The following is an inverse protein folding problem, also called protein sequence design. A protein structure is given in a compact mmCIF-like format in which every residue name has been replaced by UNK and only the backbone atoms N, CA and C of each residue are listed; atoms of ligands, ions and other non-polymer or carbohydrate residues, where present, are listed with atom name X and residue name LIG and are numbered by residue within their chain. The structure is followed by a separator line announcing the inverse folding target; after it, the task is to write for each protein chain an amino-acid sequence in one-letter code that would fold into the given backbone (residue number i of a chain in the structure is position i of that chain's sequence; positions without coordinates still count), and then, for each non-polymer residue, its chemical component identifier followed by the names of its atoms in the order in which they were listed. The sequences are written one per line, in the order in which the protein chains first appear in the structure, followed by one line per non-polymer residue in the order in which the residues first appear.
data_IF_016265232371
#
_entry.id   IF_016265232371
#
_cell.length_a   1.000
_cell.length_b   1.000
_cell.length_c   1.000
_cell.angle_alpha   90.00
_cell.angle_beta   90.00
_cell.angle_gamma   90.00
#
_symmetry.space_group_name_H-M   'P 1'
#
loop_
_entity.id
_entity.type
_entity.pdbx_description
1 polymer ?
#
# COMPACT_ATOMS: atom_id res chain seq x y z
N UNK A 1 11.00 0.84 -42.70
CA UNK A 1 10.59 2.06 -42.26
C UNK A 1 8.95 2.33 -42.24
N UNK A 2 8.36 2.08 -41.47
CA UNK A 2 6.50 2.61 -41.44
C UNK A 2 6.80 1.70 -39.92
N UNK A 3 6.72 3.48 -38.88
CA UNK A 3 6.26 3.40 -37.32
C UNK A 3 4.83 3.49 -37.38
N UNK A 4 4.02 2.87 -37.17
CA UNK A 4 2.69 2.41 -36.69
C UNK A 4 2.43 2.93 -35.91
N UNK A 5 1.10 3.84 -36.49
CA UNK A 5 0.45 5.16 -35.56
C UNK A 5 -0.31 4.17 -34.68
N UNK A 6 0.11 3.40 -33.41
CA UNK A 6 -1.01 2.97 -32.41
C UNK A 6 -1.33 3.83 -31.03
N UNK A 7 -0.80 5.12 -31.00
CA UNK A 7 -1.31 6.15 -30.02
C UNK A 7 -2.55 6.53 -29.48
N UNK A 8 -2.82 6.63 -30.41
CA UNK A 8 -4.44 7.52 -30.20
C UNK A 8 -5.57 6.80 -30.25
N UNK A 9 -5.79 5.43 -30.25
CA UNK A 9 -7.04 4.86 -30.17
C UNK A 9 -7.53 4.05 -29.27
N UNK A 10 -6.51 4.17 -27.97
CA UNK A 10 -7.17 3.76 -26.66
C UNK A 10 -7.50 4.59 -25.80
N UNK A 11 -7.88 5.48 -26.20
CA UNK A 11 -8.11 6.80 -24.46
C UNK A 11 -9.49 6.88 -25.08
N UNK A 12 -9.85 6.47 -26.60
CA UNK A 12 -11.13 6.99 -26.95
C UNK A 12 -12.08 5.56 -27.17
N UNK A 13 -11.27 4.60 -27.01
CA UNK A 13 -12.38 2.81 -26.74
C UNK A 13 -13.18 3.03 -25.82
N UNK A 14 -13.13 3.78 -24.59
CA UNK A 14 -13.30 3.64 -23.16
C UNK A 14 -15.15 4.58 -23.05
N UNK A 15 -15.11 5.04 -24.05
CA UNK A 15 -16.49 5.90 -23.81
C UNK A 15 -17.82 6.07 -25.04
N UNK A 16 -17.71 4.77 -26.06
CA UNK A 16 -18.65 4.85 -26.74
C UNK A 16 -19.14 3.41 -26.76
N UNK A 17 -20.38 2.68 -26.47
CA UNK A 17 -20.81 1.44 -26.46
C UNK A 17 -21.73 0.94 -25.63
N UNK A 18 -22.71 1.93 -25.12
CA UNK A 18 -24.09 1.79 -24.44
C UNK A 18 -25.29 1.48 -25.39
N UNK A 19 -25.79 1.65 -25.47
CA UNK A 19 -26.76 1.39 -27.01
C UNK A 19 -27.36 0.03 -27.30
N UNK A 20 -27.94 -0.80 -26.19
CA UNK A 20 -28.54 -2.10 -26.87
C UNK A 20 -29.67 -2.42 -25.62
N UNK A 21 -31.24 -2.23 -26.12
CA UNK A 21 -32.01 -2.03 -24.81
C UNK A 21 -32.04 -3.68 -23.92
N UNK A 22 -31.92 -3.43 -22.97
CA UNK A 22 -32.31 -4.70 -21.73
C UNK A 22 -31.86 -3.94 -20.52
N UNK A 23 -33.18 -3.56 -19.67
CA UNK A 23 -33.26 -2.78 -18.12
C UNK A 23 -32.68 -3.65 -17.89
N UNK A 24 -31.44 -3.94 -17.00
CA UNK A 24 -30.54 -3.97 -16.06
C UNK A 24 -30.08 -2.77 -15.34
N UNK A 25 -29.87 -2.65 -13.93
CA UNK A 25 -29.97 -1.45 -13.15
C UNK A 25 -28.56 -1.05 -13.40
N UNK A 26 -27.94 -0.22 -14.02
CA UNK A 26 -27.12 0.44 -14.27
C UNK A 26 -26.20 1.04 -13.33
N UNK A 27 -26.49 1.39 -12.40
CA UNK A 27 -26.04 2.16 -11.32
C UNK A 27 -25.07 1.75 -10.08
N UNK A 28 -25.18 0.21 -10.38
CA UNK A 28 -24.37 -0.99 -9.78
C UNK A 28 -22.58 -1.20 -10.21
N UNK A 29 -22.90 -1.47 -11.29
CA UNK A 29 -21.70 -1.86 -11.98
C UNK A 29 -20.67 -0.77 -12.13
N UNK A 30 -20.90 0.45 -12.96
CA UNK A 30 -19.83 1.25 -12.71
C UNK A 30 -19.28 1.70 -11.31
N UNK A 31 -20.00 1.29 -9.86
CA UNK A 31 -19.25 1.61 -8.33
C UNK A 31 -18.45 0.72 -8.11
N UNK A 32 -18.94 -0.82 -8.43
CA UNK A 32 -18.40 -1.92 -8.52
C UNK A 32 -16.78 -2.08 -9.13
N UNK A 33 -17.09 -1.93 -10.53
CA UNK A 33 -15.73 -1.61 -11.57
C UNK A 33 -14.97 -0.07 -10.91
N UNK A 34 -15.10 0.90 -10.66
CA UNK A 34 -14.28 1.06 -9.77
C UNK A 34 -13.84 1.75 -8.66
N UNK A 35 -14.26 0.20 -8.15
CA UNK A 35 -13.57 -0.07 -6.81
C UNK A 35 -12.48 -0.77 -6.67
N UNK A 36 -12.66 -1.56 -7.78
CA UNK A 36 -11.39 -2.74 -8.52
C UNK A 36 -10.54 -2.20 -8.78
N UNK A 37 -10.68 -0.72 -9.61
CA UNK A 37 -9.30 -0.48 -10.59
C UNK A 37 -9.05 0.44 -9.09
N UNK A 38 -9.32 0.94 -7.67
CA UNK A 38 -8.72 1.36 -6.61
C UNK A 38 -7.93 0.32 -5.62
N UNK A 39 -7.98 -1.03 -6.44
CA UNK A 39 -7.49 -2.04 -5.26
C UNK A 39 -5.84 -2.01 -5.69
N UNK A 40 -5.14 -2.16 -4.54
CA UNK A 40 -3.51 -1.65 -4.50
C UNK A 40 -3.22 -2.93 -4.99
N UNK A 41 -1.90 -2.90 -5.74
CA UNK A 41 -1.43 -3.71 -6.68
C UNK A 41 0.48 -3.49 -6.49
N UNK A 42 1.10 -4.29 -5.93
CA UNK A 42 2.06 -4.64 -5.47
C UNK A 42 3.21 -4.00 -6.84
N UNK A 43 3.97 -3.37 -6.38
CA UNK A 43 5.10 -2.90 -7.76
C UNK A 43 6.69 -2.97 -7.13
N UNK A 44 7.13 -3.90 -7.88
CA UNK A 44 8.75 -4.13 -8.08
C UNK A 44 9.21 -3.38 -8.65
N UNK A 45 10.89 -3.44 -8.70
CA UNK A 45 11.77 -2.64 -9.57
C UNK A 45 12.07 -3.77 -10.44
N UNK A 46 13.10 -3.70 -11.28
CA UNK A 46 13.72 -4.45 -12.09
C UNK A 46 14.35 -5.35 -11.45
N UNK A 47 14.66 -5.52 -10.36
CA UNK A 47 15.55 -6.29 -9.19
C UNK A 47 14.58 -7.14 -8.59
N UNK A 48 13.32 -7.20 -8.94
CA UNK A 48 12.36 -7.66 -8.49
C UNK A 48 11.99 -7.45 -6.70
N UNK A 49 12.92 -6.36 -6.20
CA UNK A 49 12.67 -5.72 -4.77
C UNK A 49 11.41 -5.03 -4.64
N UNK A 50 10.33 -5.09 -4.07
CA UNK A 50 9.23 -4.31 -3.68
C UNK A 50 9.63 -2.73 -3.49
N UNK A 51 9.02 -2.03 -4.17
CA UNK A 51 9.03 -0.29 -3.87
C UNK A 51 8.40 -0.03 -2.74
N UNK A 52 6.84 0.03 -3.46
CA UNK A 52 5.53 0.88 -3.16
C UNK A 52 4.64 0.05 -3.86
N UNK A 53 3.18 0.61 -3.56
CA UNK A 53 1.99 0.17 -4.32
C UNK A 53 1.36 1.18 -5.25
N UNK A 54 0.32 0.62 -6.09
CA UNK A 54 0.08 1.19 -7.32
C UNK A 54 -1.29 1.06 -7.05
N UNK A 55 -2.60 1.99 -7.65
CA UNK A 55 -3.73 1.26 -8.32
C UNK A 55 -3.62 0.39 -9.33
N UNK A 56 -4.43 -0.83 -9.29
CA UNK A 56 -4.99 -1.18 -11.00
C UNK A 56 -5.58 -0.35 -11.97
N UNK A 57 -5.63 0.62 -12.12
CA UNK A 57 -5.60 1.73 -13.11
C UNK A 57 -4.36 2.14 -12.92
N UNK A 58 -3.76 2.48 -12.26
CA UNK A 58 -2.01 2.81 -12.63
C UNK A 58 -1.39 1.64 -12.99
N UNK A 59 -1.28 0.17 -12.46
CA UNK A 59 -0.51 -0.77 -13.12
C UNK A 59 -1.46 -1.11 -14.77
N UNK A 60 -2.31 -1.22 -14.93
CA UNK A 60 -2.42 -1.31 -16.41
C UNK A 60 -1.65 -0.70 -17.37
N UNK A 61 -2.19 0.90 -16.68
CA UNK A 61 -1.47 1.86 -17.81
C UNK A 61 0.06 1.59 -18.10
N UNK A 62 0.58 1.39 -16.84
CA UNK A 62 1.86 0.88 -16.64
C UNK A 62 2.14 -0.22 -17.97
N UNK A 63 1.50 -1.21 -17.83
CA UNK A 63 1.18 -2.26 -19.00
C UNK A 63 1.17 -1.82 -20.14
N UNK A 64 0.12 -1.14 -20.40
CA UNK A 64 0.08 -0.58 -21.83
C UNK A 64 0.61 0.34 -22.10
N UNK A 65 1.49 0.81 -21.92
CA UNK A 65 3.36 1.44 -22.20
C UNK A 65 4.54 0.57 -22.01
N UNK A 66 4.59 -1.05 -21.91
CA UNK A 66 5.20 -1.32 -21.93
C UNK A 66 6.33 -1.17 -20.98
N UNK A 67 5.96 -0.25 -19.38
CA UNK A 67 7.13 -0.27 -18.88
C UNK A 67 6.74 -1.39 -17.71
N UNK A 68 5.88 -1.76 -17.40
CA UNK A 68 5.73 -3.01 -16.34
C UNK A 68 5.44 -4.38 -16.97
N UNK A 69 5.39 -5.62 -16.45
CA UNK A 69 5.17 -6.83 -16.64
C UNK A 69 4.19 -6.88 -15.21
N UNK A 70 3.39 -8.24 -15.35
CA UNK A 70 2.34 -8.30 -14.50
C UNK A 70 3.71 -9.54 -14.23
N UNK A 71 3.27 -10.06 -12.62
CA UNK A 71 3.87 -10.80 -11.88
C UNK A 71 3.12 -11.90 -11.20
N UNK A 72 2.78 -13.16 -12.01
CA UNK A 72 2.18 -14.06 -11.71
C UNK A 72 2.59 -15.41 -10.49
N UNK A 73 2.21 -15.46 -9.44
CA UNK A 73 2.20 -16.73 -8.64
C UNK A 73 1.76 -18.03 -8.67
N UNK A 74 2.93 -19.05 -8.82
CA UNK A 74 2.08 -20.25 -8.65
C UNK A 74 2.26 -20.69 -7.70
N UNK A 75 1.80 -21.44 -6.64
CA UNK A 75 2.52 -22.14 -5.41
C UNK A 75 3.24 -21.55 -5.11
N UNK A 76 4.30 -21.82 -4.65
CA UNK A 76 5.33 -21.34 -3.24
C UNK A 76 6.58 -20.81 -4.06
N UNK A 77 6.78 -21.70 -5.27
CA UNK A 77 8.60 -20.83 -6.12
C UNK A 77 8.27 -20.86 -7.62
N UNK A 78 7.19 -20.46 -8.28
CA UNK A 78 6.88 -20.05 -9.62
C UNK A 78 6.38 -19.05 -9.57
N UNK A 79 7.26 -18.02 -10.63
CA UNK A 79 6.99 -16.71 -10.80
C UNK A 79 7.00 -16.81 -12.45
N UNK A 80 5.79 -16.07 -12.88
CA UNK A 80 5.75 -16.05 -14.32
C UNK A 80 6.11 -14.60 -14.38
N UNK A 81 5.92 -13.87 -15.61
CA UNK A 81 6.49 -12.76 -15.65
C UNK A 81 5.45 -12.76 -17.24
N UNK A 82 4.60 -11.57 -17.39
CA UNK A 82 3.36 -11.55 -18.28
C UNK A 82 3.43 -10.05 -19.26
N UNK A 83 4.04 -9.91 -19.91
CA UNK A 83 3.22 -8.47 -20.68
C UNK A 83 1.52 -8.43 -20.93
N UNK A 84 1.59 -7.13 -21.56
CA UNK A 84 0.25 -6.76 -22.00
C UNK A 84 -0.93 -8.04 -22.45
N UNK A 85 0.11 -8.22 -23.68
CA UNK A 85 -0.31 -9.24 -24.58
C UNK A 85 -0.94 -10.70 -23.94
N UNK A 86 0.25 -11.33 -23.56
CA UNK A 86 0.60 -12.77 -22.96
C UNK A 86 -0.93 -12.76 -21.56
N UNK A 87 -0.72 -11.52 -20.80
CA UNK A 87 -1.56 -11.42 -19.38
C UNK A 87 -2.96 -11.41 -19.94
N UNK A 88 -3.57 -10.88 -21.15
CA UNK A 88 -4.79 -10.86 -21.46
C UNK A 88 -5.30 -12.23 -22.05
N UNK A 89 -4.25 -13.20 -22.94
CA UNK A 89 -3.82 -14.40 -23.47
C UNK A 89 -4.31 -15.36 -21.86
N UNK A 90 -3.53 -15.35 -20.96
CA UNK A 90 -3.42 -15.97 -19.93
C UNK A 90 -5.02 -15.53 -18.85
N UNK A 91 -5.76 -14.49 -19.13
CA UNK A 91 -6.83 -13.89 -18.09
C UNK A 91 -7.84 -14.71 -19.42
N UNK A 92 -8.32 -15.22 -20.01
CA UNK A 92 -8.73 -15.77 -20.99
C UNK A 92 -9.41 -17.31 -20.52
N UNK A 93 -8.06 -17.61 -20.15
CA UNK A 93 -7.79 -19.86 -20.05
C UNK A 93 -8.41 -19.84 -18.53
N UNK A 94 -8.12 -18.64 -17.97
CA UNK A 94 -8.89 -18.87 -16.23
C UNK A 94 -9.83 -17.88 -15.62
N UNK A 95 -11.36 -18.61 -15.94
CA UNK A 95 -12.17 -17.54 -15.27
C UNK A 95 -12.46 -17.82 -14.11
N UNK A 96 -11.46 -17.77 -12.61
CA UNK A 96 -11.50 -18.04 -11.26
C UNK A 96 -11.34 -16.55 -10.63
N UNK A 97 -11.04 -15.77 -11.54
CA UNK A 97 -9.91 -15.04 -10.49
C UNK A 97 -10.64 -13.35 -11.01
N UNK A 98 -11.18 -12.47 -9.86
CA UNK A 98 -11.25 -10.83 -10.00
C UNK A 98 -10.87 -10.18 -11.63
N UNK A 99 -12.68 -10.24 -12.09
CA UNK A 99 -11.73 -9.57 -13.57
C UNK A 99 -12.12 -8.41 -13.48
N UNK A 100 -11.75 -7.53 -15.14
CA UNK A 100 -12.23 -6.18 -15.41
C UNK A 100 -12.74 -6.66 -16.44
N UNK A 101 -13.86 -6.44 -16.61
CA UNK A 101 -14.59 -6.47 -18.00
C UNK A 101 -14.75 -5.28 -18.74
N UNK A 102 -14.42 -5.37 -20.32
CA UNK A 102 -14.05 -4.12 -21.20
C UNK A 102 -15.34 -4.76 -22.28
N UNK A 103 -15.52 -3.82 -23.03
CA UNK A 103 -16.61 -3.96 -24.35
C UNK A 103 -16.13 -5.05 -25.10
N UNK A 104 -15.17 -5.70 -25.20
CA UNK A 104 -14.24 -6.60 -26.09
C UNK A 104 -13.16 -7.62 -25.07
N UNK A 105 -12.85 -7.40 -23.91
CA UNK A 105 -11.58 -7.68 -23.11
C UNK A 105 -12.05 -8.40 -22.06
N UNK A 106 -11.69 -9.39 -21.39
CA UNK A 106 -11.74 -9.49 -20.03
C UNK A 106 -10.43 -9.41 -19.85
N UNK A 107 -9.90 -8.87 -18.68
CA UNK A 107 -8.60 -9.05 -17.95
C UNK A 107 -8.57 -9.29 -15.87
N UNK A 108 -7.59 -9.94 -16.06
CA UNK A 108 -7.81 -10.24 -14.85
C UNK A 108 -7.08 -9.29 -13.50
N UNK A 109 -7.48 -8.80 -12.71
CA UNK A 109 -7.02 -7.67 -11.85
C UNK A 109 -5.31 -8.23 -11.52
N UNK A 110 -4.48 -7.30 -12.26
CA UNK A 110 -3.19 -7.96 -11.66
C UNK A 110 -2.64 -7.38 -10.28
N UNK A 111 -1.92 -8.27 -9.65
CA UNK A 111 -1.83 -8.18 -8.24
C UNK A 111 -0.02 -7.95 -7.39
N UNK A 112 0.59 -8.08 -8.80
CA UNK A 112 1.92 -7.56 -8.82
C UNK A 112 2.38 -7.13 -9.66
N UNK A 113 3.16 -6.32 -9.80
CA UNK A 113 3.88 -5.86 -11.44
C UNK A 113 5.32 -5.47 -11.01
N UNK A 114 5.70 -5.88 -11.72
CA UNK A 114 7.77 -5.49 -12.09
C UNK A 114 7.77 -4.37 -13.45
N UNK A 115 8.35 -3.40 -12.81
CA UNK A 115 8.84 -2.28 -13.77
C UNK A 115 10.12 -2.77 -14.57
N UNK A 116 10.15 -2.32 -15.75
CA UNK A 116 11.04 -3.15 -16.69
C UNK A 116 12.33 -1.98 -16.67
N UNK A 117 12.54 -0.94 -16.22
CA UNK A 117 13.35 0.04 -16.52
C UNK A 117 14.21 0.44 -15.35
N UNK A 118 13.12 0.27 -14.29
CA UNK A 118 13.13 0.98 -12.60
C UNK A 118 14.30 -0.06 -12.11
N UNK A 119 15.16 0.02 -11.67
CA UNK A 119 16.90 -0.16 -11.37
C UNK A 119 16.84 0.27 -9.32
N UNK A 120 16.37 1.62 -8.89
CA UNK A 120 16.32 2.10 -8.05
C UNK A 120 15.90 1.48 -7.05
N UNK A 121 17.40 1.26 -5.50
CA UNK A 121 16.78 0.63 -4.66
C UNK A 121 15.99 1.49 -3.62
N UNK A 122 14.75 1.17 -2.80
CA UNK A 122 13.89 1.51 -2.02
C UNK A 122 14.49 2.14 -1.08
N UNK A 123 14.13 3.64 -0.96
CA UNK A 123 14.92 4.08 0.56
C UNK A 123 14.17 3.54 1.41
N UNK A 124 15.12 2.60 2.43
CA UNK A 124 14.92 1.70 3.46
C UNK A 124 14.55 2.58 4.76
N UNK A 125 13.74 3.85 4.60
CA UNK A 125 13.68 5.13 5.48
C UNK A 125 11.86 5.24 5.48
N UNK A 126 11.49 5.36 6.68
CA UNK A 126 10.31 5.76 7.30
C UNK A 126 10.57 7.10 7.09
N UNK A 127 9.80 8.27 6.35
CA UNK A 127 9.56 9.18 6.66
C UNK A 127 9.02 9.71 7.59
N UNK A 128 9.44 10.76 8.93
CA UNK A 128 8.85 11.00 9.82
C UNK A 128 7.77 11.89 9.51
N UNK A 129 6.76 11.40 10.01
CA UNK A 129 5.48 12.57 9.52
C UNK A 129 4.27 12.37 11.05
N UNK A 130 3.14 13.02 11.25
CA UNK A 130 2.57 12.82 11.73
C UNK A 130 1.46 11.28 12.13
N UNK A 131 1.31 11.09 10.74
CA UNK A 131 0.46 9.86 10.01
C UNK A 131 1.53 8.84 10.40
N UNK A 132 2.88 8.87 9.82
CA UNK A 132 3.57 7.33 10.43
C UNK A 132 4.27 7.36 12.06
N UNK A 133 4.11 8.14 12.50
CA UNK A 133 3.75 8.25 14.33
C UNK A 133 2.70 7.09 14.59
N UNK A 134 1.85 7.82 14.29
CA UNK A 134 0.38 7.17 14.68
C UNK A 134 -0.04 5.89 14.16
N UNK A 135 0.17 5.37 13.04
CA UNK A 135 0.94 4.07 12.61
C UNK A 135 1.87 3.39 13.17
N UNK A 136 2.85 4.54 13.50
CA UNK A 136 3.94 3.17 14.58
C UNK A 136 3.47 2.17 16.02
N UNK A 137 2.48 3.68 16.22
CA UNK A 137 2.28 3.38 17.51
C UNK A 137 0.62 2.74 17.75
N UNK A 138 0.32 2.59 16.10
CA UNK A 138 -1.46 1.58 16.25
C UNK A 138 -2.59 2.49 16.77
N UNK A 139 -2.08 4.06 16.72
CA UNK A 139 -3.27 4.43 17.07
C UNK A 139 -3.41 4.44 18.32
N UNK A 140 -2.27 4.04 18.86
CA UNK A 140 -2.80 4.26 20.61
C UNK A 140 -1.99 5.41 21.77
N UNK A 141 -2.78 5.88 22.04
CA UNK A 141 -2.23 6.81 23.23
C UNK A 141 -0.85 5.88 24.12
N UNK A 142 0.11 5.91 23.97
CA UNK A 142 1.22 5.73 24.75
C UNK A 142 1.46 6.14 26.06
N UNK A 143 0.39 7.08 26.71
CA UNK A 143 0.45 6.65 28.22
C UNK A 143 -0.90 6.04 28.83
N UNK A 144 -2.11 5.96 28.27
CA UNK A 144 -2.76 5.65 28.75
C UNK A 144 -3.44 4.27 27.82
N UNK A 145 -2.75 3.87 27.00
CA UNK A 145 -3.02 2.82 25.88
C UNK A 145 -4.67 3.06 25.39
N UNK A 146 -5.39 3.68 25.56
CA UNK A 146 -6.61 3.94 24.45
C UNK A 146 -6.07 4.13 23.03
N UNK A 147 -6.73 3.13 22.29
CA UNK A 147 -6.49 3.05 20.80
C UNK A 147 -7.87 4.15 20.50
N UNK A 148 -7.83 5.40 19.55
CA UNK A 148 -8.46 6.16 19.69
C UNK A 148 -8.33 6.60 18.08
N UNK A 149 -9.44 7.66 17.38
CA UNK A 149 -9.41 7.89 15.83
C UNK A 149 -8.23 9.23 16.03
N UNK A 150 -7.51 9.21 14.76
CA UNK A 150 -6.77 10.31 14.60
C UNK A 150 -7.30 11.94 15.52
N UNK A 151 -8.54 12.44 15.01
CA UNK A 151 -8.88 13.32 15.38
C UNK A 151 -8.91 13.58 16.58
N UNK A 152 -8.79 12.52 17.63
CA UNK A 152 -8.45 12.49 19.11
C UNK A 152 -6.62 12.67 19.35
N UNK A 153 -6.17 11.84 18.46
CA UNK A 153 -4.74 11.90 19.19
C UNK A 153 -3.53 13.56 18.54
N UNK A 154 -2.92 13.18 19.56
CA UNK A 154 -1.87 14.55 18.96
C UNK A 154 0.13 13.71 19.20
N UNK A 155 0.86 14.41 19.06
CA UNK A 155 2.11 13.91 19.31
C UNK A 155 2.79 15.11 20.06
N UNK A 156 3.35 13.75 20.74
CA UNK A 156 3.78 14.76 22.22
C UNK A 156 5.47 14.25 22.45
N UNK A 157 6.33 15.36 22.83
CA UNK A 157 7.63 15.35 22.79
C UNK A 157 7.22 14.70 24.13
N UNK A 158 8.05 12.78 24.50
CA UNK A 158 8.67 12.78 25.59
C UNK A 158 9.91 13.39 26.55
N UNK A 159 10.67 14.06 26.21
CA UNK A 159 11.71 15.11 26.34
C UNK A 159 11.17 16.34 25.53
N UNK A 160 10.40 17.35 26.72
CA UNK A 160 10.26 18.82 26.24
C UNK A 160 11.18 19.22 25.30
N UNK A 161 10.40 20.32 24.45
CA UNK A 161 11.57 21.02 23.72
C UNK A 161 12.61 21.78 24.19
N UNK A 162 11.69 22.67 25.06
CA UNK A 162 12.66 23.67 26.06
C UNK A 162 13.68 22.85 27.10
N UNK A 163 13.42 21.52 27.07
CA UNK A 163 14.59 20.40 28.34
C UNK A 163 15.28 19.66 27.38
N UNK A 164 15.52 20.25 25.73
CA UNK A 164 16.44 19.77 24.44
C UNK A 164 16.00 18.87 23.72
N UNK A 165 14.72 18.14 24.10
CA UNK A 165 14.17 16.98 23.41
C UNK A 165 14.00 17.56 21.94
N UNK A 166 14.31 16.70 20.57
CA UNK A 166 14.14 16.99 19.27
C UNK A 166 13.10 16.56 18.77
N UNK A 167 12.46 16.52 17.50
CA UNK A 167 11.20 15.99 17.27
C UNK A 167 11.86 14.89 16.32
N UNK A 168 12.61 13.62 16.57
CA UNK A 168 12.96 12.90 16.42
C UNK A 168 11.91 11.41 16.70
N UNK A 169 12.09 10.30 16.21
CA UNK A 169 11.42 9.04 16.00
C UNK A 169 11.82 8.53 17.66
N UNK A 170 12.48 8.59 17.51
CA UNK A 170 13.37 8.34 19.59
C UNK A 170 12.67 9.56 20.88
N UNK A 171 12.03 10.33 20.14
CA UNK A 171 11.66 11.38 21.44
C UNK A 171 9.97 11.55 21.24
N UNK A 172 9.42 11.49 20.06
CA UNK A 172 8.06 11.48 19.66
C UNK A 172 7.04 10.29 19.60
N UNK A 173 6.17 10.44 20.60
CA UNK A 173 5.12 9.67 20.78
C UNK A 173 3.39 9.79 20.26
N UNK A 174 2.61 8.99 20.31
CA UNK A 174 0.95 9.01 20.17
C UNK A 174 0.65 9.26 21.69
N UNK A 175 -0.04 10.45 21.77
CA UNK A 175 -0.86 10.28 22.79
C UNK A 175 -1.98 11.12 22.75
N UNK A 176 -3.22 10.71 23.67
CA UNK A 176 -4.58 11.17 23.29
C UNK A 176 -4.10 13.05 23.61
N UNK A 177 -5.24 13.98 23.70
CA UNK A 177 -5.01 15.35 24.19
C UNK A 177 -5.77 15.21 26.00
N UNK A 178 -6.34 14.77 26.31
CA UNK A 178 -6.35 14.46 27.92
C UNK A 178 -4.87 14.12 28.52
N UNK A 179 -4.14 13.04 27.75
CA UNK A 179 -2.90 12.60 28.74
C UNK A 179 -1.53 13.89 28.18
N UNK A 180 -1.89 14.20 26.82
CA UNK A 180 -0.95 15.54 26.54
C UNK A 180 -0.76 16.45 27.43
N UNK A 181 -2.00 17.28 27.42
CA UNK A 181 -2.35 18.49 28.51
C UNK A 181 -1.93 17.92 29.99
N UNK A 182 -1.82 16.88 30.75
CA UNK A 182 -1.58 16.26 31.87
C UNK A 182 -0.60 16.58 32.24
N UNK A 183 0.37 16.13 30.89
CA UNK A 183 1.62 16.04 30.94
C UNK A 183 2.58 16.95 30.71
N UNK A 184 1.84 17.90 29.96
CA UNK A 184 2.39 19.65 29.48
C UNK A 184 4.09 19.36 29.21
N UNK A 185 4.73 20.43 30.23
CA UNK A 185 5.95 20.67 29.76
C UNK A 185 6.97 20.08 30.44
N UNK A 186 6.81 18.92 30.98
CA UNK A 186 7.37 17.99 32.13
C UNK A 186 7.94 16.82 31.50
N UNK A 187 9.30 16.30 31.84
CA UNK A 187 9.75 15.14 32.01
C UNK A 187 9.05 14.40 32.19
N UNK A 188 9.10 12.51 31.99
CA UNK A 188 8.42 11.44 32.03
C UNK A 188 8.05 11.28 33.38
N UNK A 189 9.41 11.13 34.13
CA UNK A 189 9.79 10.87 35.39
C UNK A 189 8.90 12.15 36.82
N UNK A 190 8.62 13.83 36.20
CA UNK A 190 8.26 14.93 36.38
C UNK A 190 7.06 14.45 36.37
N UNK A 191 6.20 14.31 35.58
CA UNK A 191 5.10 13.84 35.09
C UNK A 191 4.18 12.72 35.78
N UNK A 192 5.18 11.31 35.93
CA UNK A 192 4.78 10.27 36.60
C UNK A 192 4.23 9.70 35.30
N UNK A 193 4.55 9.65 34.25
CA UNK A 193 4.28 9.63 32.50
C UNK A 193 5.15 9.01 31.67
N UNK A 194 5.19 7.83 32.00
CA UNK A 194 5.22 7.29 30.37
C UNK A 194 5.52 6.53 29.65
N UNK A 195 6.22 6.49 28.30
CA UNK A 195 5.50 5.67 27.08
C UNK A 195 5.82 4.57 27.64
N UNK A 196 4.68 3.56 26.97
CA UNK A 196 4.26 1.89 27.34
C UNK A 196 5.96 1.26 26.48
N UNK A 197 5.90 1.89 25.11
CA UNK A 197 6.97 1.54 24.54
C UNK A 197 7.69 2.43 24.12
N UNK A 198 9.33 2.47 24.27
CA UNK A 198 10.49 3.06 23.70
C UNK A 198 9.80 3.80 22.39
N UNK A 199 10.42 4.81 22.60
CA UNK A 199 10.08 5.55 20.98
C UNK A 199 11.42 5.05 19.84
N UNK A 200 11.01 4.21 18.51
CA UNK A 200 12.02 4.38 17.97
C UNK A 200 11.88 4.12 16.62
N UNK A 201 12.71 4.50 15.52
CA UNK A 201 11.89 4.83 13.98
C UNK A 201 11.50 3.26 13.70
N UNK A 202 10.40 3.14 13.14
CA UNK A 202 9.76 1.68 12.51
C UNK A 202 11.02 1.62 11.51
N UNK A 203 10.84 0.16 11.66
CA UNK A 203 11.92 -0.40 9.77
C UNK A 203 10.40 -0.28 8.95
N UNK A 204 11.53 0.22 8.15
CA UNK A 204 10.90 0.41 6.46
C UNK A 204 10.48 -0.97 6.22
N UNK A 205 9.36 -0.85 5.72
CA UNK A 205 8.46 -1.94 5.16
C UNK A 205 8.00 -1.26 3.99
N UNK A 206 7.86 -1.65 2.75
CA UNK A 206 6.65 -1.24 1.81
C UNK A 206 5.84 -0.98 1.71
N UNK A 207 4.86 -1.86 2.70
CA UNK A 207 3.41 -1.44 2.75
C UNK A 207 3.36 -0.78 4.08
N UNK A 208 4.57 0.10 4.58
CA UNK A 208 4.20 1.09 6.12
C UNK A 208 2.92 1.36 6.44
N UNK A 209 2.00 1.29 7.07
CA UNK A 209 0.27 1.76 6.76
C UNK A 209 -0.48 1.27 6.39
N UNK A 210 -0.28 -0.07 5.40
CA UNK A 210 -1.08 -0.24 4.68
C UNK A 210 -1.85 -1.52 4.79
N UNK A 211 -1.03 -2.60 5.79
CA UNK A 211 -1.24 -4.11 6.77
C UNK A 211 -2.41 -4.34 7.52
N UNK A 212 -2.87 -2.63 8.39
CA UNK A 212 -3.83 -2.59 9.06
C UNK A 212 -5.75 -2.86 8.55
N UNK A 213 -5.58 -2.87 7.09
CA UNK A 213 -6.77 -2.35 6.14
C UNK A 213 -7.00 -3.91 5.75
N UNK A 214 -6.69 -5.18 5.63
CA UNK A 214 -6.69 -6.08 5.33
C UNK A 214 -6.84 -6.16 3.52
N UNK A 215 -6.08 -5.64 2.83
CA UNK A 215 -6.02 -5.51 1.40
C UNK A 215 -4.84 -5.52 0.84
N UNK A 216 -4.19 -6.40 1.84
CA UNK A 216 -2.95 -6.85 1.11
C UNK A 216 -3.18 -8.58 0.38
N UNK A 217 -2.86 -8.31 -0.80
CA UNK A 217 -3.25 -10.19 -1.28
C UNK A 217 -1.72 -11.23 -0.60
N UNK A 218 -2.64 -12.62 -0.86
CA UNK A 218 -1.47 -13.52 -0.34
C UNK A 218 -0.39 -13.46 -1.28
N UNK A 219 -0.50 -13.31 -2.14
CA UNK A 219 0.87 -13.27 -3.00
C UNK A 219 2.14 -12.93 -2.42
N UNK A 220 1.45 -11.25 -2.33
CA UNK A 220 2.86 -10.16 -1.75
C UNK A 220 3.36 -11.26 -0.93
N UNK A 221 3.27 -11.85 0.07
CA UNK A 221 4.40 -12.51 1.15
C UNK A 221 5.42 -12.81 0.27
N UNK A 222 5.58 -13.45 -0.60
CA UNK A 222 6.81 -13.91 -1.45
C UNK A 222 7.78 -12.74 -1.44
N UNK A 223 7.10 -11.24 -1.83
CA UNK A 223 8.07 -10.58 -1.61
C UNK A 223 8.34 -9.65 -0.74
N UNK A 224 7.44 -9.28 0.54
CA UNK A 224 7.78 -8.66 1.53
C UNK A 224 8.41 -9.27 2.61
N UNK A 225 9.06 -10.24 2.72
CA UNK A 225 9.60 -11.10 3.78
C UNK A 225 9.25 -11.38 5.08
N UNK A 226 7.42 -10.89 5.29
CA UNK A 226 6.54 -10.84 6.49
C UNK A 226 6.97 -11.72 7.06
N UNK A 227 8.16 -11.57 8.37
CA UNK A 227 8.69 -11.90 9.44
C UNK A 227 7.42 -12.94 10.22
N UNK A 228 7.02 -13.85 9.40
CA UNK A 228 6.61 -15.11 10.33
C UNK A 228 6.69 -15.16 11.63
N UNK A 229 6.35 -14.82 12.20
CA UNK A 229 6.48 -14.35 13.72
C UNK A 229 7.75 -15.58 14.17
N UNK A 230 9.24 -16.01 14.45
CA UNK A 230 10.07 -16.11 14.96
C UNK A 230 9.69 -15.90 16.02
N UNK A 231 9.09 -16.12 17.48
CA UNK A 231 9.10 -15.80 18.94
C UNK A 231 10.54 -16.59 19.10
N UNK A 232 11.33 -16.03 18.79
CA UNK A 232 12.85 -16.22 19.42
C UNK A 232 12.70 -16.05 20.88
N UNK A 233 12.16 -16.99 22.00
CA UNK A 233 12.45 -17.22 22.83
C UNK A 233 14.41 -17.38 23.09
N UNK A 234 14.85 -16.19 23.58
CA UNK A 234 16.09 -16.26 24.38
C UNK A 234 16.42 -17.27 25.18
N UNK A 235 17.10 -17.93 25.07
CA UNK A 235 17.84 -19.04 25.81
C UNK A 235 19.06 -18.08 26.47
#
# INVERSE_FOLDING_TARGET
MKEMKVRRDFATFWVAGAAGSGSVPTIGLGKVMNAILEHPVLVLNRFWQPIHTCSVRRSLHLLCLGHAQVVQVEGDERFNSHDLTSWICYSTDNDDAEMIHGAKIAIRVPKIVVLSVYDRLPRLEVKFTRRNVFLRDKFTCQYCTKVLPETQLNLDHVTPRDKGGRTTWDNIVTSCFRCNTRKGNKRPHEANMHPQIKPLAPRWRPLFGMHENGLADESWNHFLHLDRGESRRSA
#
